data_IF_069057305733
#
_entry.id   IF_069057305733
#
_cell.length_a   1.000
_cell.length_b   1.000
_cell.length_c   1.000
_cell.angle_alpha   90.00
_cell.angle_beta   90.00
_cell.angle_gamma   90.00
#
_symmetry.space_group_name_H-M   'P 1'
#
loop_
_entity.id
_entity.type
_entity.pdbx_description
1 polymer ?
#
# COMPACT_ATOMS: atom_id res chain seq x y z
N UNK A 1 -0.77 -4.30 12.95
CA UNK A 1 -1.10 -3.06 13.79
C UNK A 1 -1.33 -1.77 13.10
N UNK A 2 -0.48 -1.24 12.37
CA UNK A 2 -0.89 0.20 11.93
C UNK A 2 -1.63 0.25 10.99
N UNK A 3 -2.09 -0.63 10.42
CA UNK A 3 -3.17 -0.82 9.41
C UNK A 3 -4.49 -0.33 9.74
N UNK A 4 -4.80 -0.52 10.38
CA UNK A 4 -6.18 0.10 11.14
C UNK A 4 -6.00 1.72 11.60
N UNK A 5 -4.99 1.92 12.27
CA UNK A 5 -4.86 2.82 12.73
C UNK A 5 -4.87 4.20 11.96
N UNK A 6 -3.84 3.58 10.51
CA UNK A 6 -3.93 4.47 9.05
C UNK A 6 -5.21 4.64 8.75
N UNK A 7 -6.20 3.78 8.59
CA UNK A 7 -7.82 3.61 8.39
C UNK A 7 -8.58 4.45 8.89
N UNK A 8 -8.21 4.55 10.37
CA UNK A 8 -9.01 5.29 11.13
C UNK A 8 -8.73 6.80 10.51
N UNK A 9 -7.81 7.08 10.83
CA UNK A 9 -7.29 8.28 10.21
C UNK A 9 -7.69 9.22 8.92
N UNK A 10 -7.79 8.33 7.93
CA UNK A 10 -7.99 8.53 6.57
C UNK A 10 -9.78 8.70 6.61
N UNK A 11 -10.70 7.68 7.22
CA UNK A 11 -12.01 7.72 7.59
C UNK A 11 -12.60 9.32 7.72
N UNK A 12 -11.56 9.76 9.39
CA UNK A 12 -11.85 10.71 10.12
C UNK A 12 -11.40 12.17 9.46
N UNK A 13 -10.62 12.27 8.26
CA UNK A 13 -10.15 13.35 7.37
C UNK A 13 -11.19 12.89 6.21
N UNK A 14 -11.86 12.00 5.53
CA UNK A 14 -12.46 11.73 4.50
C UNK A 14 -14.38 12.49 4.86
N UNK A 15 -14.38 12.11 6.38
CA UNK A 15 -15.13 13.05 7.23
C UNK A 15 -15.51 14.26 6.87
N UNK A 16 -14.32 14.93 7.30
CA UNK A 16 -13.83 16.34 7.64
C UNK A 16 -13.82 17.09 6.26
N UNK A 17 -13.33 16.62 5.49
CA UNK A 17 -13.14 17.16 3.98
C UNK A 17 -14.02 16.71 3.41
N UNK A 18 -15.42 15.96 3.08
CA UNK A 18 -16.60 15.74 2.85
C UNK A 18 -16.36 14.76 1.64
N UNK A 19 -15.60 14.14 1.65
CA UNK A 19 -14.74 12.96 0.80
C UNK A 19 -15.82 11.94 0.60
N UNK A 20 -16.39 11.35 -0.38
CA UNK A 20 -17.40 10.44 -0.97
C UNK A 20 -16.43 8.69 -1.49
N UNK A 21 -15.52 9.16 -1.24
CA UNK A 21 -14.46 7.67 -1.23
C UNK A 21 -13.00 8.07 -0.49
N UNK A 22 -12.38 6.46 0.06
CA UNK A 22 -11.11 6.34 0.05
C UNK A 22 -10.11 5.55 -0.65
N UNK A 23 -8.79 6.09 -0.67
CA UNK A 23 -7.87 5.33 -1.64
C UNK A 23 -6.96 4.61 -0.58
N UNK A 24 -6.31 3.41 -1.13
CA UNK A 24 -5.26 2.83 -0.68
C UNK A 24 -4.22 1.92 -1.56
N UNK A 25 -3.09 2.08 -1.67
CA UNK A 25 -2.32 1.40 -2.17
C UNK A 25 -1.98 -0.06 -2.11
N UNK A 26 -2.36 -0.68 -0.83
CA UNK A 26 -1.97 -2.24 -0.52
C UNK A 26 -2.22 -2.90 -2.39
N UNK A 27 -1.29 -3.88 -2.51
CA UNK A 27 -1.83 -4.65 -3.64
C UNK A 27 -2.59 -5.74 -4.03
N UNK A 28 -2.80 -6.19 -4.72
CA UNK A 28 -3.93 -6.96 -4.52
C UNK A 28 -3.91 -8.44 -4.08
N UNK A 29 -2.53 -8.76 -4.20
CA UNK A 29 -2.07 -10.19 -3.22
C UNK A 29 -1.77 -10.23 -1.70
N UNK A 30 -1.65 -8.98 -0.85
CA UNK A 30 -1.33 -8.66 0.04
C UNK A 30 -2.05 -8.97 1.00
N UNK A 31 -2.66 -9.29 2.34
CA UNK A 31 -2.79 -8.92 3.46
C UNK A 31 -3.56 -7.42 3.73
N UNK A 32 -2.67 -6.44 3.36
CA UNK A 32 -2.84 -5.23 3.58
C UNK A 32 -4.03 -4.54 3.15
N UNK A 33 -4.57 -5.13 2.15
CA UNK A 33 -5.57 -4.46 0.92
C UNK A 33 -6.90 -4.93 2.59
N UNK A 34 -6.95 -6.24 2.91
CA UNK A 34 -8.49 -6.40 3.70
C UNK A 34 -7.76 -6.07 5.11
N UNK A 35 -6.89 -5.56 5.36
CA UNK A 35 -6.46 -4.63 6.75
C UNK A 35 -7.49 -3.51 6.64
N UNK A 36 -6.89 -2.23 5.60
CA UNK A 36 -7.47 -1.07 5.18
C UNK A 36 -8.88 -1.33 5.11
N UNK A 37 -9.45 -2.06 3.86
CA UNK A 37 -10.77 -1.98 3.74
C UNK A 37 -11.87 -2.79 4.63
N UNK A 38 -11.58 -3.64 5.63
CA UNK A 38 -12.25 -4.16 6.52
C UNK A 38 -12.49 -2.78 7.96
N UNK A 39 -11.50 -2.43 7.90
CA UNK A 39 -11.58 -0.88 9.12
C UNK A 39 -12.14 0.09 8.20
N UNK A 40 -11.96 0.38 7.19
CA UNK A 40 -13.06 1.68 6.36
C UNK A 40 -14.27 0.79 6.65
N UNK A 41 -14.81 0.07 6.29
CA UNK A 41 -16.04 -0.53 6.26
C UNK A 41 -16.69 -0.36 7.77
N UNK A 42 -16.16 -0.80 8.86
CA UNK A 42 -16.19 -0.72 10.15
C UNK A 42 -16.51 0.53 10.47
N UNK A 43 -15.53 1.80 10.10
CA UNK A 43 -16.25 2.86 10.86
C UNK A 43 -17.03 3.38 9.66
N UNK A 44 -16.97 3.48 8.42
CA UNK A 44 -17.89 3.94 7.62
C UNK A 44 -18.45 3.45 6.18
N UNK A 45 -19.61 2.12 6.76
CA UNK A 45 -20.10 1.04 5.76
C UNK A 45 -20.31 1.10 4.26
N UNK A 46 -20.72 2.34 3.97
CA UNK A 46 -21.00 3.25 2.94
C UNK A 46 -19.86 3.77 1.91
N UNK A 47 -18.67 3.97 2.60
CA UNK A 47 -17.17 4.79 1.71
C UNK A 47 -17.16 3.85 0.67
N UNK A 48 -16.73 4.74 -0.20
CA UNK A 48 -16.18 3.70 -1.76
C UNK A 48 -14.94 3.86 -1.19
N UNK A 49 -14.64 2.29 -1.57
CA UNK A 49 -12.79 2.54 -1.57
C UNK A 49 -12.33 2.11 -3.00
N UNK A 50 -11.16 2.58 -3.30
CA UNK A 50 -10.38 3.09 -4.52
C UNK A 50 -9.50 2.17 -4.24
N UNK A 51 -9.07 0.95 -4.42
CA UNK A 51 -7.46 0.30 -4.90
C UNK A 51 -7.07 0.19 -6.23
N UNK A 52 -6.64 1.19 -6.34
CA UNK A 52 -5.60 0.96 -8.01
C UNK A 52 -5.03 -0.17 -8.23
N UNK A 53 -4.58 -0.68 -7.72
CA UNK A 53 -3.65 -2.29 -7.85
C UNK A 53 -4.89 -3.04 -7.93
N UNK A 54 -5.62 -3.03 -8.43
CA UNK A 54 -7.02 -4.05 -8.50
C UNK A 54 -7.69 -3.42 -10.10
N UNK A 55 -7.01 -2.34 -10.35
CA UNK A 55 -8.19 -1.77 -11.78
C UNK A 55 -7.12 -1.33 -12.40
N UNK A 56 -5.92 -0.94 -12.50
CA UNK A 56 -5.10 -0.18 -13.24
C UNK A 56 -4.07 -1.17 -14.41
N UNK A 57 -3.76 -1.02 -15.29
CA UNK A 57 -2.80 -2.11 -15.85
C UNK A 57 -1.41 -1.79 -15.26
N UNK A 58 -0.99 -1.87 -14.62
CA UNK A 58 0.52 -1.46 -13.70
C UNK A 58 0.85 -2.84 -13.57
N UNK A 59 2.32 -3.53 -14.35
CA UNK A 59 2.42 -4.82 -13.80
C UNK A 59 2.95 -4.56 -12.64
N UNK A 60 4.02 -3.77 -12.39
CA UNK A 60 5.42 -3.82 -11.24
C UNK A 60 5.80 -2.38 -11.57
N UNK A 61 6.86 -2.37 -10.49
CA UNK A 61 7.68 -1.21 -10.42
C UNK A 61 8.59 -0.11 -12.13
N UNK A 62 8.36 -1.08 -12.95
CA UNK A 62 9.00 -0.57 -14.49
C UNK A 62 7.88 0.85 -14.69
N UNK A 63 6.60 0.01 -14.98
CA UNK A 63 5.36 0.73 -14.92
C UNK A 63 4.97 1.95 -14.75
N UNK A 64 5.45 1.79 -13.17
CA UNK A 64 4.67 2.65 -12.01
C UNK A 64 6.22 4.20 -12.40
N UNK A 65 7.62 3.54 -12.66
CA UNK A 65 8.92 4.56 -13.02
C UNK A 65 8.46 5.46 -14.25
N UNK A 66 8.35 4.41 -15.43
CA UNK A 66 7.83 4.84 -16.91
C UNK A 66 6.71 5.95 -16.77
N UNK A 67 5.56 5.60 -16.05
CA UNK A 67 4.56 6.18 -15.66
C UNK A 67 5.13 7.58 -15.08
N UNK A 68 5.84 7.72 -13.57
CA UNK A 68 6.31 9.11 -13.26
C UNK A 68 6.96 9.87 -14.27
N UNK A 69 7.78 9.22 -14.94
CA UNK A 69 8.54 10.09 -15.88
C UNK A 69 7.89 10.87 -17.14
N UNK A 70 6.79 10.26 -17.47
CA UNK A 70 5.75 10.62 -18.55
C UNK A 70 5.23 11.35 -18.09
N UNK A 71 5.04 11.43 -16.63
CA UNK A 71 4.04 12.74 -16.27
C UNK A 71 4.83 13.80 -15.26
N UNK A 72 5.88 13.67 -15.06
CA UNK A 72 6.91 14.61 -14.23
C UNK A 72 6.71 14.06 -12.68
N UNK A 73 6.16 13.14 -12.41
CA UNK A 73 5.92 13.08 -10.90
C UNK A 73 7.89 12.33 -10.06
N UNK A 74 8.30 13.27 -9.50
CA UNK A 74 9.63 12.68 -9.08
C UNK A 74 9.46 11.82 -8.11
N UNK A 75 10.49 11.00 -7.92
CA UNK A 75 10.44 9.44 -7.73
C UNK A 75 12.07 9.29 -7.45
N UNK A 76 11.97 9.17 -5.88
CA UNK A 76 13.28 8.80 -5.01
C UNK A 76 13.83 7.43 -5.16
N UNK A 77 12.83 6.25 -5.59
CA UNK A 77 12.84 4.73 -5.93
C UNK A 77 13.90 4.55 -6.56
N UNK A 78 14.92 3.74 -6.11
CA UNK A 78 15.67 2.67 -7.35
C UNK A 78 15.25 1.36 -7.67
N UNK A 79 15.21 0.93 -8.65
CA UNK A 79 15.28 -0.75 -9.08
C UNK A 79 16.20 -1.53 -7.62
N UNK A 80 17.43 -0.87 -6.73
CA UNK A 80 18.11 -2.00 -5.98
C UNK A 80 17.83 -2.73 -4.99
N UNK A 81 16.27 -1.72 -4.46
CA UNK A 81 15.80 -2.44 -3.10
C UNK A 81 15.51 -3.84 -3.38
N UNK A 82 16.69 -4.83 -2.26
CA UNK A 82 16.48 -6.07 -3.04
C UNK A 82 15.24 -6.88 -2.12
N UNK A 83 14.52 -5.93 -0.55
CA UNK A 83 13.49 -6.14 0.10
C UNK A 83 12.24 -5.26 -0.03
N UNK A 84 10.99 -5.72 -0.11
CA UNK A 84 9.83 -4.51 0.36
C UNK A 84 9.78 -4.37 1.92
N UNK A 85 9.96 -3.35 2.73
CA UNK A 85 10.24 -2.82 3.84
C UNK A 85 8.78 -2.31 4.57
N UNK A 86 8.51 -2.37 5.75
CA UNK A 86 7.30 -1.74 6.39
C UNK A 86 8.09 -1.71 7.61
N UNK A 87 8.16 -0.49 7.81
CA UNK A 87 8.45 0.33 9.39
C UNK A 87 7.98 1.07 10.07
N UNK A 88 7.46 1.28 11.60
CA UNK A 88 6.90 1.79 12.15
C UNK A 88 7.73 2.09 13.67
N UNK A 89 7.10 2.43 14.93
CA UNK A 89 7.54 2.63 16.06
C UNK A 89 8.01 1.14 16.67
N UNK A 90 6.88 0.61 16.07
CA UNK A 90 7.02 -1.39 16.89
C UNK A 90 8.26 -2.47 16.24
N UNK A 91 8.30 -2.02 14.86
CA UNK A 91 9.26 -3.25 14.38
C UNK A 91 9.72 -2.94 12.87
N UNK A 92 10.03 -3.35 12.21
CA UNK A 92 10.27 -3.48 11.36
C UNK A 92 10.50 -4.94 10.22
N UNK A 93 9.86 -4.96 9.16
CA UNK A 93 9.14 -5.74 8.21
C UNK A 93 10.04 -6.24 7.34
N UNK A 94 10.51 -7.43 6.47
CA UNK A 94 11.65 -7.48 5.57
C UNK A 94 10.62 -8.64 4.58
N UNK A 95 10.02 -8.58 3.86
CA UNK A 95 9.78 -9.26 2.49
C UNK A 95 10.19 -9.50 1.27
N UNK A 96 10.06 -10.59 0.20
CA UNK A 96 9.88 -10.46 -1.23
C UNK A 96 12.05 -10.33 -1.14
N UNK A 97 11.37 -10.51 -2.93
CA UNK A 97 13.76 -10.68 -3.16
C UNK A 97 14.06 -12.14 -2.78
N UNK A 98 15.45 -11.80 -2.40
CA UNK A 98 15.76 -13.05 -1.91
C UNK A 98 15.34 -13.71 -0.86
N UNK A 99 14.21 -13.22 0.44
CA UNK A 99 13.94 -13.56 1.39
C UNK A 99 12.85 -14.74 0.78
N UNK A 100 12.16 -15.02 -0.41
CA UNK A 100 11.29 -15.40 -0.50
C UNK A 100 11.93 -17.35 -0.35
N UNK A 101 13.46 -17.69 -0.85
CA UNK A 101 13.77 -19.16 -0.44
C UNK A 101 13.84 -18.99 1.23
N UNK A 102 12.28 -20.08 1.44
CA UNK A 102 13.14 -20.44 3.12
C UNK A 102 13.89 -21.54 3.47
N UNK A 103 14.85 -21.74 2.22
CA UNK A 103 15.80 -22.50 2.66
C UNK A 103 17.24 -21.79 2.56
N UNK A 104 17.19 -20.81 2.08
CA UNK A 104 18.07 -19.34 2.56
C UNK A 104 17.97 -18.96 4.17
N UNK A 105 19.35 -18.95 4.52
CA UNK A 105 19.45 -18.33 6.01
C UNK A 105 19.03 -16.69 5.64
N UNK A 106 18.71 -15.91 6.71
CA UNK A 106 18.51 -14.57 6.44
C UNK A 106 20.11 -13.89 6.22
N UNK A 107 20.18 -12.98 5.05
CA UNK A 107 21.64 -12.92 4.58
C UNK A 107 21.98 -11.45 5.28
#
# INVERSE_FOLDING_TARGET
LARPVIAKRQIEIAQKEGADAVAHGATGKGNDQVRFELTYYALQPDIKVIAPWRHWDFKGRADLMAYCEKHGIPVTASAEKPYSTDRNLMHISYEGGILEDPWAAPP
#
